data_IF_827818907305
#
_entry.id   IF_827818907305
#
_cell.length_a   1.000
_cell.length_b   1.000
_cell.length_c   1.000
_cell.angle_alpha   90.00
_cell.angle_beta   90.00
_cell.angle_gamma   90.00
#
_symmetry.space_group_name_H-M   'P 1'
#
loop_
_entity.id
_entity.type
_entity.pdbx_description
1 polymer ?
#
# COMPACT_ATOMS: atom_id res chain seq x y z
N UNK A 1 1.39 24.56 40.75
CA UNK A 1 2.47 24.82 39.61
C UNK A 1 1.80 24.75 38.17
N UNK A 2 1.45 25.52 37.80
CA UNK A 2 0.77 25.94 36.08
C UNK A 2 2.34 25.12 35.22
N UNK A 3 2.46 23.18 34.61
CA UNK A 3 3.17 23.45 33.84
C UNK A 3 2.86 23.97 32.51
N UNK A 4 3.58 24.61 32.03
CA UNK A 4 4.15 25.02 30.76
C UNK A 4 3.23 24.54 29.25
N UNK A 5 2.81 23.04 29.32
CA UNK A 5 2.49 22.48 28.40
C UNK A 5 0.82 22.72 28.14
N UNK A 6 -0.10 23.58 29.28
CA UNK A 6 -1.69 23.65 28.70
C UNK A 6 -1.96 24.86 27.90
N UNK A 7 -0.32 25.79 28.36
CA UNK A 7 -0.45 26.99 27.86
C UNK A 7 -1.09 27.14 26.35
N UNK A 8 -0.20 25.76 25.58
CA UNK A 8 -0.46 25.32 24.12
C UNK A 8 -1.25 24.36 23.64
N UNK A 9 -1.51 23.70 24.56
CA UNK A 9 -2.72 22.30 24.15
C UNK A 9 -1.60 21.06 23.93
N UNK A 10 -0.20 21.08 24.01
CA UNK A 10 0.30 20.31 23.34
C UNK A 10 0.18 18.72 24.47
N UNK A 11 -0.38 18.79 25.58
CA UNK A 11 -0.75 17.51 26.43
C UNK A 11 -1.90 16.83 25.59
N UNK A 12 -2.95 17.95 25.34
CA UNK A 12 -3.92 17.15 24.09
C UNK A 12 -3.41 17.16 22.99
N UNK A 13 -2.48 17.26 22.48
CA UNK A 13 -1.66 16.77 21.29
C UNK A 13 -0.98 15.78 21.56
N UNK A 14 -0.26 15.38 22.53
CA UNK A 14 0.72 13.78 22.64
C UNK A 14 -0.56 13.08 23.38
N UNK A 15 -1.27 13.23 23.57
CA UNK A 15 -2.35 12.21 23.94
C UNK A 15 -3.11 11.72 22.69
N UNK A 16 -3.46 12.65 22.11
CA UNK A 16 -4.38 12.37 20.65
C UNK A 16 -3.49 11.67 19.59
N UNK A 17 -1.84 11.98 19.58
CA UNK A 17 -1.23 11.53 19.03
C UNK A 17 -0.88 9.81 19.29
N UNK A 18 -0.88 9.20 20.98
CA UNK A 18 -0.78 8.67 21.35
C UNK A 18 -1.46 7.46 20.97
N UNK A 19 -3.17 8.06 21.27
CA UNK A 19 -4.50 7.06 21.27
C UNK A 19 -4.84 7.21 19.75
N UNK A 20 -4.67 8.30 19.00
CA UNK A 20 -5.06 8.40 17.42
C UNK A 20 -4.45 7.73 16.85
N UNK A 21 -3.32 8.83 16.60
CA UNK A 21 -2.46 8.47 15.26
C UNK A 21 -1.46 6.98 15.25
N UNK A 22 -1.14 6.88 16.65
CA UNK A 22 -0.12 6.07 16.18
C UNK A 22 -0.59 4.71 15.83
N UNK A 23 -1.88 4.58 16.44
CA UNK A 23 -2.49 2.96 16.04
C UNK A 23 -3.16 2.90 14.76
N UNK A 24 -3.79 4.00 14.27
CA UNK A 24 -4.49 3.84 13.04
C UNK A 24 -3.53 4.69 11.75
N UNK A 25 -2.63 5.42 11.89
CA UNK A 25 -1.95 5.49 10.79
C UNK A 25 -1.57 4.16 9.96
N UNK A 26 -0.83 3.49 10.84
CA UNK A 26 -0.24 2.57 10.20
C UNK A 26 -1.35 1.42 9.40
N UNK A 27 -2.58 0.99 10.23
CA UNK A 27 -3.78 0.38 9.82
C UNK A 27 -4.46 1.09 8.35
N UNK A 28 -4.16 2.47 8.50
CA UNK A 28 -5.17 2.85 6.97
C UNK A 28 -4.03 2.83 6.08
N UNK A 29 -2.44 3.25 6.33
CA UNK A 29 -1.39 2.85 5.41
C UNK A 29 -1.44 1.79 4.47
N UNK A 30 -1.36 0.61 5.59
CA UNK A 30 -1.41 -0.93 5.40
C UNK A 30 -2.89 -1.13 3.95
N UNK A 31 -3.95 -0.47 4.43
CA UNK A 31 -5.13 -1.13 3.89
C UNK A 31 -4.97 -0.35 2.72
N UNK A 32 -4.84 1.40 2.35
CA UNK A 32 -4.58 1.66 1.32
C UNK A 32 -3.21 1.28 0.14
N UNK A 33 -2.29 0.53 1.25
CA UNK A 33 -1.11 0.11 -0.33
C UNK A 33 -1.94 -1.59 -0.78
N UNK A 34 -2.71 -1.90 -0.01
CA UNK A 34 -2.95 -3.62 -0.42
C UNK A 34 -4.24 -3.08 -1.46
N UNK A 35 -4.90 -2.15 -1.15
CA UNK A 35 -5.93 -1.84 -2.35
C UNK A 35 -5.24 -1.06 -3.22
N UNK A 36 -4.08 -0.02 -3.14
CA UNK A 36 -3.43 0.05 -4.37
C UNK A 36 -3.04 -0.86 -5.38
N UNK A 37 -2.22 -2.37 -4.28
CA UNK A 37 -1.44 -3.25 -5.48
C UNK A 37 -2.55 -3.88 -5.68
N UNK A 38 -4.08 -4.61 -5.11
CA UNK A 38 -4.59 -5.53 -5.96
C UNK A 38 -5.69 -4.39 -6.62
N UNK A 39 -5.95 -2.86 -7.10
CA UNK A 39 -6.36 -2.66 -7.79
C UNK A 39 -5.63 -2.51 -9.39
N UNK A 40 -4.38 -1.95 -9.13
CA UNK A 40 -3.28 -2.32 -10.36
C UNK A 40 -3.43 -3.46 -10.65
N UNK A 41 -3.28 -4.77 -9.94
CA UNK A 41 -3.51 -5.96 -10.67
C UNK A 41 -4.76 -6.32 -11.48
N UNK A 42 -5.60 -5.97 -10.67
CA UNK A 42 -6.97 -6.05 -11.71
C UNK A 42 -7.09 -5.22 -12.94
N UNK A 43 -6.44 -4.17 -12.98
CA UNK A 43 -5.91 -3.72 -14.18
C UNK A 43 -5.18 -3.88 -15.23
N UNK A 44 -4.56 -5.24 -14.92
CA UNK A 44 -3.04 -5.67 -15.01
C UNK A 44 -1.73 -4.66 -15.39
N UNK A 45 -1.96 -4.47 -14.54
CA UNK A 45 -0.75 -3.01 -14.85
C UNK A 45 0.10 -2.83 -13.28
N UNK A 46 1.00 -1.96 -13.35
CA UNK A 46 1.46 -1.14 -12.27
C UNK A 46 1.75 -0.06 -13.07
N UNK A 47 2.45 1.10 -12.03
CA UNK A 47 2.70 2.41 -11.55
C UNK A 47 3.85 2.43 -11.02
N UNK A 48 5.26 2.52 -11.88
CA UNK A 48 6.45 2.37 -11.49
C UNK A 48 6.49 3.96 -10.80
N UNK A 49 6.22 5.27 -11.54
CA UNK A 49 6.44 6.48 -11.09
C UNK A 49 4.67 7.16 -11.11
N UNK A 50 4.24 7.97 -11.48
CA UNK A 50 3.01 8.53 -11.71
C UNK A 50 2.59 8.07 -12.43
N UNK A 51 2.72 7.18 -13.54
CA UNK A 51 2.03 7.00 -14.76
C UNK A 51 1.47 5.19 -14.45
N UNK A 52 0.40 5.07 -15.05
CA UNK A 52 0.20 3.72 -15.20
C UNK A 52 1.07 2.93 -16.30
N UNK A 53 1.53 1.69 -16.09
CA UNK A 53 2.22 0.88 -17.13
C UNK A 53 1.61 -0.20 -17.12
N UNK A 54 0.42 -0.80 -18.48
CA UNK A 54 -0.19 -2.01 -18.46
C UNK A 54 0.80 -3.19 -18.50
N UNK A 55 0.58 -4.36 -18.29
CA UNK A 55 1.59 -5.60 -18.32
C UNK A 55 1.50 -5.58 -20.01
N UNK A 56 3.10 -6.51 -20.44
CA UNK A 56 3.07 -6.79 -21.58
C UNK A 56 2.15 -7.72 -21.86
N UNK A 57 1.57 -8.11 -22.70
CA UNK A 57 0.53 -9.06 -22.72
C UNK A 57 0.98 -10.30 -24.13
N UNK A 58 0.52 -11.27 -23.60
CA UNK A 58 1.55 -12.58 -24.14
C UNK A 58 0.99 -12.68 -25.94
N UNK A 59 2.15 -12.80 -26.56
CA UNK A 59 2.17 -13.18 -28.21
C UNK A 59 0.67 -13.63 -28.12
N UNK A 60 0.96 -14.54 -27.47
CA UNK A 60 -0.55 -15.73 -28.30
C UNK A 60 -1.41 -15.82 -26.99
N UNK A 61 -3.00 -15.89 -27.14
CA UNK A 61 -4.21 -15.57 -26.60
C UNK A 61 -4.60 -17.04 -26.53
N UNK A 62 -4.73 -17.40 -25.39
CA UNK A 62 -4.93 -18.94 -24.68
C UNK A 62 -6.36 -18.47 -24.77
N UNK A 63 -7.36 -19.74 -25.11
CA UNK A 63 -8.68 -19.72 -25.28
C UNK A 63 -9.45 -20.48 -23.40
N UNK A 64 -7.99 -20.00 -22.53
CA UNK A 64 -8.51 -20.39 -21.10
C UNK A 64 -8.67 -18.89 -20.38
N UNK A 65 -8.39 -18.79 -18.80
CA UNK A 65 -8.53 -17.94 -18.48
C UNK A 65 -7.10 -17.55 -17.84
N UNK A 66 -6.37 -16.64 -17.88
CA UNK A 66 -5.61 -16.08 -17.24
C UNK A 66 -5.34 -16.03 -15.98
N UNK A 67 -4.24 -16.42 -15.25
CA UNK A 67 -4.03 -16.22 -13.87
C UNK A 67 -4.68 -15.16 -12.93
N UNK A 68 -4.30 -14.11 -13.91
CA UNK A 68 -4.86 -12.59 -13.50
C UNK A 68 -6.19 -12.77 -13.67
N UNK A 69 -6.85 -13.58 -14.49
CA UNK A 69 -8.23 -13.19 -14.36
C UNK A 69 -8.95 -14.06 -13.41
N UNK A 70 -8.22 -15.27 -13.14
CA UNK A 70 -9.03 -16.11 -12.34
C UNK A 70 -8.94 -15.36 -10.64
N UNK A 71 -8.41 -14.18 -10.16
CA UNK A 71 -7.97 -13.21 -9.48
C UNK A 71 -6.86 -14.46 -7.93
N UNK A 72 -6.50 -15.62 -8.33
CA UNK A 72 -6.25 -16.08 -7.17
C UNK A 72 -5.19 -15.32 -6.90
N UNK A 73 -3.92 -15.00 -7.22
CA UNK A 73 -2.78 -13.90 -6.60
C UNK A 73 -3.15 -12.57 -6.19
N UNK A 74 -4.00 -12.06 -6.43
CA UNK A 74 -5.02 -11.13 -5.88
C UNK A 74 -5.35 -11.31 -4.95
N UNK A 75 -6.08 -12.03 -4.28
CA UNK A 75 -6.45 -12.74 -3.31
C UNK A 75 -5.80 -13.27 -1.90
N UNK A 76 -4.32 -13.99 -2.59
CA UNK A 76 -3.43 -14.43 -1.62
C UNK A 76 -2.85 -12.76 -1.04
N UNK A 77 -2.52 -11.58 -1.60
CA UNK A 77 -2.35 -10.38 -1.33
C UNK A 77 -2.55 -10.04 0.19
N UNK A 78 -2.06 -10.21 1.31
CA UNK A 78 -2.42 -9.57 2.08
C UNK A 78 -1.51 -9.23 3.07
N UNK A 79 -2.18 -8.35 4.59
CA UNK A 79 -1.34 -7.71 5.48
C UNK A 79 -0.69 -8.46 6.78
N UNK A 80 0.63 -8.38 6.65
CA UNK A 80 1.11 -9.10 8.24
C UNK A 80 1.66 -8.33 8.95
N UNK A 81 1.66 -7.25 9.11
CA UNK A 81 2.03 -6.09 9.95
C UNK A 81 1.64 -4.63 9.67
N UNK A 82 1.24 -4.31 10.58
CA UNK A 82 0.50 -3.16 10.56
C UNK A 82 0.45 -2.44 11.69
N UNK A 83 1.69 -2.19 12.58
CA UNK A 83 2.46 -1.40 13.72
C UNK A 83 3.15 -0.34 13.08
N UNK A 84 3.13 0.39 13.86
CA UNK A 84 4.41 1.76 13.84
C UNK A 84 5.75 1.30 13.64
N UNK A 85 6.51 2.01 12.77
CA UNK A 85 8.10 1.44 12.25
C UNK A 85 7.89 -0.02 11.53
N UNK A 86 6.62 -0.90 11.52
CA UNK A 86 6.70 -1.77 10.41
C UNK A 86 5.25 -2.42 9.53
N UNK A 87 5.29 -1.74 8.59
CA UNK A 87 4.04 -2.31 7.74
C UNK A 87 4.60 -3.38 6.94
N UNK A 88 4.33 -4.38 6.91
CA UNK A 88 4.16 -6.05 6.07
C UNK A 88 3.35 -6.25 5.07
N UNK A 89 3.30 -6.45 3.92
CA UNK A 89 2.03 -6.89 2.86
C UNK A 89 3.30 -7.87 2.25
N UNK A 90 2.46 -9.13 2.08
CA UNK A 90 2.86 -10.33 1.47
C UNK A 90 2.23 -10.95 0.26
N UNK A 91 2.24 -11.53 -0.74
CA UNK A 91 1.72 -12.19 -1.63
C UNK A 91 1.81 -14.16 -1.33
N UNK A 92 1.33 -14.79 -0.84
CA UNK A 92 1.46 -16.18 -0.40
C UNK A 92 1.73 -17.32 -1.53
N UNK A 93 0.70 -16.56 -2.93
CA UNK A 93 0.53 -17.51 -4.21
C UNK A 93 2.64 -17.93 -4.73
N UNK A 94 2.45 -19.10 -4.69
CA UNK A 94 3.79 -19.53 -5.20
C UNK A 94 4.21 -19.00 -6.22
N UNK A 95 3.69 -18.54 -6.92
CA UNK A 95 3.61 -17.89 -8.63
C UNK A 95 4.00 -16.57 -8.69
N UNK A 96 4.15 -15.70 -7.39
CA UNK A 96 3.65 -14.12 -7.03
C UNK A 96 5.54 -13.62 -7.86
N UNK A 97 5.88 -14.25 -6.97
CA UNK A 97 7.80 -14.03 -6.87
C UNK A 97 7.76 -13.86 -8.62
N UNK A 98 7.81 -15.39 -9.69
CA UNK A 98 7.75 -15.26 -10.69
C UNK A 98 7.07 -14.47 -11.74
N UNK A 99 5.78 -13.76 -11.55
CA UNK A 99 5.18 -13.15 -11.89
C UNK A 99 5.71 -11.46 -11.64
N UNK A 100 5.96 -11.16 -10.53
CA UNK A 100 6.42 -9.86 -10.15
C UNK A 100 7.87 -9.66 -10.67
N UNK A 101 8.90 -10.71 -10.50
CA UNK A 101 10.12 -10.39 -11.21
C UNK A 101 10.17 -10.73 -12.60
N UNK A 102 9.57 -11.66 -13.19
CA UNK A 102 9.67 -12.65 -14.62
C UNK A 102 10.78 -13.25 -14.58
N UNK A 103 11.07 -14.52 -15.71
CA UNK A 103 12.19 -15.20 -15.76
C UNK A 103 12.78 -14.66 -16.89
N UNK A 104 13.46 -15.51 -17.46
CA UNK A 104 14.64 -16.06 -18.76
C UNK A 104 13.38 -16.08 -19.68
N UNK A 105 11.89 -16.50 -19.58
CA UNK A 105 11.29 -16.48 -20.58
C UNK A 105 10.22 -16.07 -20.44
N UNK A 106 9.82 -15.39 -19.33
CA UNK A 106 8.74 -14.79 -19.00
C UNK A 106 8.78 -13.09 -18.70
N UNK A 107 8.03 -12.24 -19.06
CA UNK A 107 9.04 -10.75 -18.92
C UNK A 107 7.82 -11.01 -17.75
N UNK A 108 8.83 -9.69 -16.83
CA UNK A 108 8.43 -9.70 -15.71
C UNK A 108 6.85 -8.62 -15.35
N UNK A 109 6.01 -8.77 -14.34
CA UNK A 109 4.90 -8.08 -14.44
C UNK A 109 4.67 -7.16 -12.97
N UNK A 110 5.76 -7.03 -12.09
CA UNK A 110 5.52 -6.14 -11.13
C UNK A 110 4.20 -5.49 -10.77
N UNK A 111 3.66 -5.91 -9.61
CA UNK A 111 2.09 -5.53 -8.94
C UNK A 111 2.35 -4.72 -7.53
N UNK A 112 3.02 -5.30 -7.07
CA UNK A 112 3.88 -5.11 -5.29
C UNK A 112 4.95 -4.79 -5.52
N UNK A 113 5.17 -3.15 -5.92
CA UNK A 113 5.95 -2.48 -6.17
C UNK A 113 5.84 -1.20 -5.59
N UNK A 114 6.88 -0.60 -4.76
CA UNK A 114 6.93 1.16 -4.35
C UNK A 114 6.76 2.16 -5.27
N UNK A 115 5.81 2.85 -5.33
CA UNK A 115 6.03 4.15 -6.21
C UNK A 115 6.21 5.02 -5.94
N UNK A 116 5.81 6.30 -6.88
CA UNK A 116 6.18 7.41 -6.40
C UNK A 116 4.75 7.64 -5.94
N UNK A 117 3.89 6.81 -7.05
CA UNK A 117 2.33 7.82 -7.01
C UNK A 117 1.51 6.85 -5.40
N UNK A 118 1.47 5.82 -4.85
CA UNK A 118 1.83 5.54 -3.72
C UNK A 118 2.39 6.46 -2.61
N UNK A 119 3.63 6.97 -2.76
CA UNK A 119 4.46 7.77 -1.92
C UNK A 119 3.91 9.29 -1.74
N UNK A 120 3.13 9.38 -2.90
CA UNK A 120 2.21 10.77 -2.82
C UNK A 120 1.22 10.62 -1.76
N UNK A 121 0.16 9.54 -2.15
CA UNK A 121 -0.79 9.42 -1.54
C UNK A 121 -0.50 9.11 -0.37
N UNK A 122 0.96 7.92 0.19
CA UNK A 122 1.19 8.30 1.98
C UNK A 122 1.09 9.02 2.58
N UNK A 123 1.60 10.21 1.56
CA UNK A 123 1.82 11.83 2.41
C UNK A 123 0.66 12.11 2.63
N UNK A 124 0.12 12.40 1.63
CA UNK A 124 -1.27 12.93 1.64
C UNK A 124 -2.43 12.41 2.71
N UNK A 125 -2.20 11.23 3.03
CA UNK A 125 -2.69 10.02 4.34
C UNK A 125 -2.29 10.94 5.79
N UNK A 126 -0.84 10.72 5.43
CA UNK A 126 -0.02 11.30 6.82
C UNK A 126 -0.06 12.97 7.18
N UNK A 127 0.08 13.66 5.92
CA UNK A 127 -0.36 15.26 6.25
C UNK A 127 -2.01 15.32 6.95
N UNK A 128 -2.96 14.85 6.40
CA UNK A 128 -4.04 14.92 6.75
C UNK A 128 -4.17 14.77 8.19
N UNK A 129 -3.68 13.43 8.56
CA UNK A 129 -3.58 12.62 9.59
C UNK A 129 -3.19 13.43 10.67
N UNK A 130 -2.06 13.80 10.36
CA UNK A 130 -1.24 15.12 11.43
C UNK A 130 -1.52 16.22 11.82
N UNK A 131 -2.89 16.87 10.53
CA UNK A 131 -3.63 18.20 10.70
C UNK A 131 -4.20 17.89 11.60
N UNK A 132 -5.43 16.56 11.34
CA UNK A 132 -6.23 16.31 12.06
C UNK A 132 -5.98 16.63 13.71
N UNK A 133 -4.74 16.22 14.29
CA UNK A 133 -4.06 16.52 15.47
C UNK A 133 -4.31 17.75 16.00
N UNK A 134 -4.28 18.96 15.25
CA UNK A 134 -4.17 20.26 15.84
C UNK A 134 -5.84 21.05 15.92
N UNK A 135 -6.88 20.14 15.25
CA UNK A 135 -8.13 20.90 15.47
C UNK A 135 -8.59 20.59 16.69
N UNK A 136 -8.20 21.38 17.54
CA UNK A 136 -9.12 21.44 18.97
C UNK A 136 -10.40 22.97 19.11
#
# INVERSE_FOLDING_TARGET
MSTYGDKWNFNKVKAALATKLMPNLPRQLATHTLLFFRTNYNKQGYVPNETFVPWAKRKYQLNRKLLVETGAMRDAMRIVSQRFGLIKLVDDDPKAAYHNEGTAHLPARPFMYQSKQLQKQHLAIITKAMGDLFKF
#
